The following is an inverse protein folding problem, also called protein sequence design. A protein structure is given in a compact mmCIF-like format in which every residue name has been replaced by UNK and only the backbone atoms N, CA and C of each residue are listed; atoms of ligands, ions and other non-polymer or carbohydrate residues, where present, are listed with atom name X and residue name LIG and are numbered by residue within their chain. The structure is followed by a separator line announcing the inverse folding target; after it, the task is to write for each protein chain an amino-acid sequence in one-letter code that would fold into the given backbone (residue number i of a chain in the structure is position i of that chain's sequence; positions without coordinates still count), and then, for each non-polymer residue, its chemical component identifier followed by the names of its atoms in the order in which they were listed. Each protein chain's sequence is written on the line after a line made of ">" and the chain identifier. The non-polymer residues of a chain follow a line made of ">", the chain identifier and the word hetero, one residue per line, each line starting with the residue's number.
data_IF_801298463723
#
_entry.id   IF_801298463723
#
_cell.length_a   1.000
_cell.length_b   1.000
_cell.length_c   1.000
_cell.angle_alpha   90.00
_cell.angle_beta   90.00
_cell.angle_gamma   90.00
#
_symmetry.space_group_name_H-M   'P 1'
#
loop_
_entity.id
_entity.type
_entity.pdbx_description
1 polymer ?
#
# COMPACT_ATOMS: atom_id res chain seq x y z
N UNK A 1 13.40 -3.84 27.77
CA UNK A 1 11.87 -4.34 28.14
C UNK A 1 10.61 -3.23 27.68
N UNK A 2 9.83 -4.38 27.36
CA UNK A 2 8.55 -3.86 26.65
C UNK A 2 7.56 -3.49 27.65
N UNK A 3 6.84 -1.90 27.88
CA UNK A 3 6.08 -1.20 28.74
C UNK A 3 4.73 -1.40 28.19
N UNK A 4 4.32 -2.75 29.02
CA UNK A 4 3.03 -2.63 28.44
C UNK A 4 1.86 -2.68 29.38
N UNK A 5 0.79 -1.89 29.49
CA UNK A 5 -0.34 -1.97 30.58
C UNK A 5 -0.97 -3.01 30.61
N UNK A 6 -1.69 -3.62 29.57
CA UNK A 6 -2.45 -4.60 29.32
C UNK A 6 -2.65 -5.03 28.64
N UNK A 7 -2.87 -6.65 28.04
CA UNK A 7 -2.90 -7.46 27.14
C UNK A 7 -3.70 -8.12 27.09
N UNK A 8 -4.60 -8.16 25.79
CA UNK A 8 -5.85 -8.26 25.55
C UNK A 8 -6.16 -9.39 24.55
N UNK A 9 -6.48 -10.55 24.07
CA UNK A 9 -6.20 -11.27 22.95
C UNK A 9 -7.97 -11.63 22.46
N UNK A 10 -7.96 -11.21 21.40
CA UNK A 10 -9.90 -10.67 20.73
C UNK A 10 -9.75 -12.33 20.45
N UNK A 11 -10.88 -12.88 20.65
CA UNK A 11 -11.53 -13.78 20.04
C UNK A 11 -12.47 -14.04 18.64
N UNK A 12 -12.59 -12.33 18.34
CA UNK A 12 -13.52 -11.92 17.07
C UNK A 12 -13.32 -10.34 17.44
N UNK A 13 -13.60 -9.91 15.37
CA UNK A 13 -14.42 -8.65 15.35
C UNK A 13 -14.56 -7.79 16.47
N UNK A 14 -15.79 -8.33 16.75
CA UNK A 14 -16.95 -7.24 17.58
C UNK A 14 -16.56 -7.54 18.90
N UNK A 15 -15.37 -8.51 19.33
CA UNK A 15 -14.97 -8.99 20.52
C UNK A 15 -13.99 -7.57 20.67
N UNK A 16 -12.92 -7.51 19.65
CA UNK A 16 -11.70 -6.56 19.62
C UNK A 16 -12.66 -4.94 19.76
N UNK A 17 -13.33 -4.86 18.91
CA UNK A 17 -14.43 -3.54 18.69
C UNK A 17 -14.42 -2.94 20.18
N UNK A 18 -15.40 -4.18 21.15
CA UNK A 18 -15.70 -3.98 22.49
C UNK A 18 -14.79 -3.65 23.53
N UNK A 19 -13.61 -4.12 23.21
CA UNK A 19 -12.57 -4.52 24.14
C UNK A 19 -11.83 -2.59 24.01
N UNK A 20 -11.37 -2.26 22.73
CA UNK A 20 -10.84 -1.02 22.29
C UNK A 20 -12.28 0.38 22.45
N UNK A 21 -13.53 -0.01 23.18
CA UNK A 21 -14.56 0.62 24.04
C UNK A 21 -14.25 0.71 25.22
N UNK A 22 -14.04 -0.31 25.78
CA UNK A 22 -13.66 -0.57 27.53
C UNK A 22 -12.45 -0.19 28.04
N UNK A 23 -11.25 0.09 27.00
CA UNK A 23 -10.07 0.51 26.47
C UNK A 23 -9.53 2.08 25.74
N UNK A 24 -9.79 2.90 26.25
CA UNK A 24 -9.70 4.17 25.28
C UNK A 24 -8.26 4.36 25.35
N UNK A 25 -7.19 3.85 25.75
CA UNK A 25 -5.66 3.82 25.45
C UNK A 25 -5.16 2.95 24.90
N UNK A 26 -5.80 2.12 24.60
CA UNK A 26 -5.60 0.62 23.82
C UNK A 26 -5.11 0.88 22.59
N UNK A 27 -3.99 0.35 21.96
CA UNK A 27 -3.51 0.03 20.72
C UNK A 27 -3.89 -1.28 19.79
N UNK A 28 -4.14 -1.42 18.75
CA UNK A 28 -4.32 -2.44 17.91
C UNK A 28 -3.04 -3.09 17.91
N UNK A 29 -2.62 -4.81 18.38
CA UNK A 29 -1.92 -4.72 17.81
C UNK A 29 -2.22 -6.10 16.88
N UNK A 30 -1.09 -6.26 15.67
CA UNK A 30 -2.21 -7.62 14.73
C UNK A 30 -0.18 -8.51 14.50
N UNK A 31 0.43 -8.15 13.30
CA UNK A 31 1.73 -9.06 13.79
C UNK A 31 2.81 -7.89 14.14
N UNK A 32 2.51 -7.09 15.22
CA UNK A 32 3.54 -5.78 15.97
C UNK A 32 4.64 -5.73 16.08
N UNK A 33 5.31 -5.41 14.71
CA UNK A 33 6.26 -5.06 13.68
C UNK A 33 6.51 -3.59 13.91
N UNK A 34 5.62 -2.47 13.82
CA UNK A 34 5.13 -1.08 14.46
C UNK A 34 5.58 -0.64 16.02
N UNK A 35 4.10 -1.18 16.40
CA UNK A 35 3.59 -1.17 17.71
C UNK A 35 5.14 -1.62 18.49
N UNK A 36 5.44 -2.71 18.60
CA UNK A 36 6.39 -3.25 19.84
C UNK A 36 7.87 -2.25 19.45
N UNK A 37 8.03 -1.55 18.41
CA UNK A 37 9.22 -1.08 18.37
C UNK A 37 8.82 0.79 18.72
N UNK A 38 7.55 1.09 18.93
CA UNK A 38 6.65 2.16 19.35
C UNK A 38 6.71 2.25 20.88
N UNK A 39 6.45 0.87 21.84
CA UNK A 39 6.59 1.06 22.73
C UNK A 39 8.22 0.93 23.13
N UNK A 40 9.23 0.09 22.89
CA UNK A 40 10.90 0.19 22.85
C UNK A 40 11.02 1.53 23.19
N UNK A 41 10.61 2.49 21.97
CA UNK A 41 10.99 3.81 21.89
C UNK A 41 10.64 4.61 22.97
N UNK A 42 9.42 4.15 23.65
CA UNK A 42 8.68 5.13 24.57
C UNK A 42 7.63 5.56 24.26
N UNK A 43 7.21 5.85 22.93
CA UNK A 43 6.24 6.57 22.04
C UNK A 43 4.78 6.05 22.74
N UNK A 44 4.80 4.40 23.06
CA UNK A 44 3.31 4.07 23.15
C UNK A 44 3.68 2.98 24.70
N UNK A 45 4.65 3.33 25.50
CA UNK A 45 4.98 2.83 26.69
C UNK A 45 3.64 3.02 27.49
N UNK A 46 3.82 1.94 28.14
CA UNK A 46 1.99 1.73 29.34
C UNK A 46 0.89 1.73 28.69
N UNK A 47 1.17 1.43 27.20
CA UNK A 47 -0.75 1.38 26.46
C UNK A 47 -0.91 -0.33 26.96
N UNK A 48 -2.40 -0.14 26.61
CA UNK A 48 -2.67 -1.50 26.90
C UNK A 48 -3.39 -1.75 25.27
N UNK A 49 -2.94 -3.17 24.88
CA UNK A 49 -2.52 -4.17 23.92
C UNK A 49 -3.72 -5.06 23.42
N UNK A 50 -4.68 -4.94 22.33
CA UNK A 50 -5.90 -5.61 21.62
C UNK A 50 -5.06 -5.97 20.83
N UNK A 51 -5.00 -7.47 20.99
CA UNK A 51 -4.27 -8.34 19.90
C UNK A 51 -5.67 -9.03 19.10
N UNK A 52 -5.40 -8.98 17.91
CA UNK A 52 -6.12 -9.46 16.34
C UNK A 52 -5.58 -10.34 15.53
N UNK A 53 -4.07 -10.98 15.85
CA UNK A 53 -3.62 -11.90 15.37
C UNK A 53 -4.10 -13.04 15.26
N UNK A 54 -4.79 -13.52 15.86
CA UNK A 54 -5.78 -15.20 15.88
C UNK A 54 -6.67 -14.73 15.77
N UNK A 55 -7.41 -13.58 15.16
CA UNK A 55 -8.89 -14.03 14.32
C UNK A 55 -8.77 -14.10 13.26
N UNK A 56 -9.37 -15.06 12.63
CA UNK A 56 -9.56 -16.24 11.22
C UNK A 56 -9.89 -15.41 10.41
N UNK A 57 -11.15 -15.29 10.43
CA UNK A 57 -11.83 -13.99 9.69
C UNK A 57 -10.59 -12.79 9.39
N UNK A 58 -9.79 -12.36 9.60
CA UNK A 58 -9.01 -11.61 8.91
C UNK A 58 -8.27 -11.71 8.21
N UNK A 59 -7.77 -13.08 8.10
CA UNK A 59 -6.78 -13.93 7.16
C UNK A 59 -7.24 -14.08 5.92
N UNK A 60 -6.18 -14.48 4.86
CA UNK A 60 -6.32 -15.16 3.73
C UNK A 60 -6.52 -13.95 2.48
N UNK A 61 -6.71 -14.58 1.38
CA UNK A 61 -7.08 -14.05 0.14
C UNK A 61 -8.17 -14.94 -0.26
N UNK A 62 -9.68 -14.11 -0.67
CA UNK A 62 -10.34 -14.63 -1.67
C UNK A 62 -11.18 -13.67 -2.68
N UNK A 63 -11.53 -14.45 -3.78
CA UNK A 63 -12.35 -13.91 -5.25
C UNK A 63 -13.77 -13.70 -4.98
N UNK A 64 -14.59 -12.82 -4.99
CA UNK A 64 -16.12 -12.81 -4.66
C UNK A 64 -16.37 -13.27 -6.34
N UNK A 65 -17.73 -13.52 -6.30
CA UNK A 65 -18.48 -13.97 -7.68
C UNK A 65 -18.18 -12.54 -8.97
N UNK A 66 -18.38 -11.77 -8.61
CA UNK A 66 -17.90 -10.02 -8.99
C UNK A 66 -16.82 -10.03 -9.62
N UNK A 67 -15.76 -10.68 -9.11
CA UNK A 67 -13.91 -11.03 -9.45
C UNK A 67 -13.45 -9.61 -8.17
N UNK A 68 -14.34 -9.38 -7.40
CA UNK A 68 -13.58 -8.42 -6.65
C UNK A 68 -12.82 -9.36 -5.61
N UNK A 69 -11.13 -9.16 -5.70
CA UNK A 69 -10.59 -9.42 -4.90
C UNK A 69 -10.38 -9.14 -3.36
N UNK A 70 -10.50 -9.84 -2.50
CA UNK A 70 -11.09 -9.63 -1.14
C UNK A 70 -9.56 -9.82 -0.41
N UNK A 71 -9.08 -8.95 0.47
CA UNK A 71 -7.50 -9.75 1.43
C UNK A 71 -7.53 -8.95 2.96
N UNK A 72 -7.63 -10.22 3.50
CA UNK A 72 -7.94 -10.10 4.62
C UNK A 72 -6.55 -9.56 5.23
N UNK A 73 -6.90 -8.12 6.50
CA UNK A 73 -6.02 -7.36 6.88
C UNK A 73 -4.87 -7.78 7.63
N UNK A 74 -5.30 -8.96 8.60
CA UNK A 74 -4.41 -9.80 9.32
C UNK A 74 -3.38 -10.94 8.59
N UNK A 75 -3.81 -10.77 7.20
CA UNK A 75 -2.14 -11.91 6.24
C UNK A 75 -0.99 -10.72 6.10
N UNK A 76 -0.38 -11.70 6.50
CA UNK A 76 1.24 -11.68 6.14
C UNK A 76 1.87 -11.47 4.89
N UNK A 77 2.32 -10.56 5.03
CA UNK A 77 3.20 -10.14 3.51
C UNK A 77 3.51 -11.53 3.02
N UNK A 78 4.26 -12.69 3.40
CA UNK A 78 4.60 -13.80 2.53
C UNK A 78 3.67 -14.64 1.89
N UNK A 79 2.57 -14.40 2.69
CA UNK A 79 1.13 -15.19 2.31
C UNK A 79 0.43 -14.64 1.20
N UNK A 80 0.72 -13.22 1.22
CA UNK A 80 0.38 -12.26 -0.15
C UNK A 80 0.70 -12.61 -1.09
N UNK A 81 2.87 -12.75 -1.04
CA UNK A 81 3.33 -12.77 -1.78
C UNK A 81 3.18 -14.35 -2.81
N UNK A 82 2.51 -15.17 -1.93
CA UNK A 82 2.53 -16.68 -2.15
C UNK A 82 1.48 -17.17 -2.97
N UNK A 83 0.24 -16.30 -2.80
CA UNK A 83 -1.23 -16.32 -2.73
C UNK A 83 -1.46 -16.35 -4.15
N UNK A 84 -1.97 -17.42 -5.01
CA UNK A 84 -2.38 -18.35 -6.38
C UNK A 84 -2.57 -16.72 -7.10
N UNK A 85 -3.90 -15.99 -6.40
CA UNK A 85 -5.24 -14.67 -6.64
C UNK A 85 -4.14 -13.63 -7.20
N UNK A 86 -2.88 -13.08 -6.00
CA UNK A 86 -2.36 -12.20 -6.24
C UNK A 86 -1.55 -12.64 -7.21
N UNK A 87 -0.83 -13.39 -7.11
CA UNK A 87 0.37 -13.70 -8.50
C UNK A 87 -0.36 -13.88 -9.87
N UNK A 88 -1.73 -14.11 -10.27
CA UNK A 88 -2.31 -14.07 -11.44
C UNK A 88 -2.98 -12.67 -11.36
N UNK A 89 -3.38 -12.11 -10.95
CA UNK A 89 -4.49 -11.01 -11.11
C UNK A 89 -3.55 -9.60 -10.04
N UNK A 90 -3.13 -9.19 -9.65
CA UNK A 90 -2.33 -8.66 -8.91
C UNK A 90 -1.03 -8.60 -8.54
N UNK A 91 0.01 -9.25 -9.76
CA UNK A 91 1.35 -9.54 -9.11
C UNK A 91 1.80 -8.09 -8.40
N UNK A 92 2.00 -6.89 -9.30
CA UNK A 92 2.48 -5.83 -8.70
C UNK A 92 2.39 -5.66 -7.01
N UNK A 93 1.17 -5.95 -6.79
CA UNK A 93 1.07 -5.47 -5.21
C UNK A 93 1.91 -6.82 -4.29
N UNK A 94 2.11 -8.38 -4.71
CA UNK A 94 2.84 -8.88 -4.48
C UNK A 94 3.92 -8.79 -4.39
N UNK A 95 4.42 -8.39 -5.40
CA UNK A 95 5.65 -7.62 -5.40
C UNK A 95 6.41 -6.61 -4.79
N UNK A 96 5.72 -5.73 -4.22
CA UNK A 96 5.54 -4.56 -3.31
C UNK A 96 5.87 -5.09 -2.08
N UNK A 97 5.03 -5.63 -1.22
CA UNK A 97 4.96 -6.40 -0.02
C UNK A 97 6.07 -7.12 0.18
N UNK A 98 6.48 -7.85 -0.77
CA UNK A 98 7.57 -8.89 -0.92
C UNK A 98 9.38 -8.28 -0.42
N UNK A 99 8.99 -6.41 -1.06
CA UNK A 99 10.03 -5.24 -0.78
C UNK A 99 9.95 -5.48 0.84
N UNK A 100 8.94 -5.42 1.72
CA UNK A 100 8.89 -5.25 3.36
C UNK A 100 10.36 -5.81 4.06
N UNK A 101 10.97 -5.12 4.52
CA UNK A 101 11.92 -5.53 5.61
C UNK A 101 12.38 -6.92 5.34
N UNK A 102 12.72 -7.67 5.71
CA UNK A 102 13.12 -9.20 5.74
C UNK A 102 12.34 -10.04 5.84
N UNK A 103 12.85 -11.55 5.89
CA UNK A 103 12.14 -12.97 5.10
C UNK A 103 11.24 -12.76 7.04
N UNK A 104 11.39 -12.05 8.28
CA UNK A 104 11.22 -12.36 9.24
C UNK A 104 10.29 -11.74 9.63
N UNK A 105 10.03 -9.92 9.28
CA UNK A 105 9.37 -9.21 8.83
C UNK A 105 8.19 -9.02 8.34
N UNK A 106 8.27 -9.91 6.76
CA UNK A 106 6.67 -10.45 6.06
C UNK A 106 6.53 -11.82 6.81
N UNK A 107 6.50 -12.66 7.22
CA UNK A 107 5.99 -13.67 8.16
C UNK A 107 5.21 -13.43 9.08
N UNK A 108 5.55 -11.96 9.82
CA UNK A 108 4.57 -11.49 10.85
C UNK A 108 4.06 -10.15 10.80
N UNK A 109 4.08 -9.23 10.12
CA UNK A 109 3.75 -8.08 9.23
C UNK A 109 2.74 -8.89 8.41
N UNK A 110 1.98 -7.74 8.86
CA UNK A 110 0.35 -7.64 8.00
C UNK A 110 -0.07 -6.40 7.16
N UNK A 111 -0.63 -7.18 6.24
CA UNK A 111 -1.03 -5.75 5.26
C UNK A 111 -1.70 -4.47 5.71
N UNK A 112 -2.75 -4.79 6.50
CA UNK A 112 -3.14 -4.05 7.28
C UNK A 112 -2.64 -2.96 8.22
N UNK A 113 -1.82 -3.77 8.90
CA UNK A 113 -1.14 -2.85 10.21
C UNK A 113 -0.13 -1.95 9.03
N UNK A 114 0.49 -2.73 7.96
CA UNK A 114 0.87 -1.73 7.28
C UNK A 114 -0.05 -0.37 6.86
N UNK A 115 -1.23 -0.84 6.36
CA UNK A 115 -2.00 0.58 6.06
C UNK A 115 -2.10 1.44 7.09
N UNK A 116 -2.65 0.65 8.47
CA UNK A 116 -3.20 1.42 9.17
C UNK A 116 -2.24 2.23 9.98
N UNK A 117 -0.58 2.05 9.82
CA UNK A 117 0.36 2.52 10.52
C UNK A 117 0.66 4.11 9.77
N UNK A 118 -0.18 3.78 8.98
CA UNK A 118 0.06 5.72 8.44
C UNK A 118 1.16 5.98 7.94
N UNK A 119 2.25 5.68 7.79
CA UNK A 119 3.80 5.85 7.43
C UNK A 119 3.43 5.70 5.83
N UNK A 120 3.91 6.67 4.94
CA UNK A 120 4.20 7.01 3.57
C UNK A 120 4.95 6.15 3.11
N UNK A 121 5.90 5.84 3.70
CA UNK A 121 6.82 4.72 3.07
C UNK A 121 6.41 3.07 3.08
N UNK A 122 5.31 3.05 3.44
CA UNK A 122 4.67 1.53 3.30
C UNK A 122 4.79 1.19 2.06
N UNK A 123 5.43 0.26 1.76
CA UNK A 123 5.75 -0.40 0.58
C UNK A 123 4.29 -1.03 -0.59
N UNK A 124 3.18 -1.42 0.56
CA UNK A 124 2.04 -2.31 -0.33
C UNK A 124 1.16 -0.70 -0.36
N UNK A 125 1.32 0.32 -0.33
CA UNK A 125 0.68 1.78 0.09
C UNK A 125 0.44 1.82 -1.85
N UNK A 126 1.66 2.49 -2.28
CA UNK A 126 1.52 2.92 -3.52
C UNK A 126 0.58 2.14 -4.45
N UNK A 127 1.31 0.44 -4.06
CA UNK A 127 0.57 -0.60 -5.80
C UNK A 127 -0.82 -0.68 -5.11
N UNK A 128 -1.34 -0.59 -3.89
CA UNK A 128 -3.01 -0.28 -3.55
C UNK A 128 -3.86 0.95 -3.71
N UNK A 129 -3.10 2.29 -3.26
CA UNK A 129 -3.39 3.13 -4.39
C UNK A 129 -3.43 3.24 -6.43
N UNK A 130 -2.67 2.33 -6.71
CA UNK A 130 -2.80 2.15 -7.88
C UNK A 130 -3.78 1.49 -8.72
N UNK A 131 -4.28 0.29 -7.33
CA UNK A 131 -5.51 -0.67 -7.60
C UNK A 131 -6.60 0.00 -7.07
N UNK A 132 -6.86 1.40 -6.44
CA UNK A 132 -8.03 2.12 -6.11
C UNK A 132 -8.80 0.85 -4.94
N UNK A 133 -7.94 0.31 -4.17
CA UNK A 133 -8.19 -0.38 -2.77
C UNK A 133 -9.20 0.43 -2.39
N UNK A 134 -9.95 -0.58 -1.58
CA UNK A 134 -11.47 -0.07 -0.82
C UNK A 134 -11.22 -0.46 0.45
N UNK A 135 -11.33 0.28 1.14
CA UNK A 135 -10.60 -0.22 2.59
C UNK A 135 -11.88 -0.46 3.64
N UNK A 136 -12.43 -1.49 4.07
CA UNK A 136 -13.19 -1.99 4.96
C UNK A 136 -13.27 -1.69 6.31
N UNK A 137 -13.81 -0.79 7.22
CA UNK A 137 -13.35 -0.60 8.54
C UNK A 137 -15.04 -0.78 9.39
N UNK A 138 -14.74 -2.11 10.82
CA UNK A 138 -15.56 -2.39 11.22
C UNK A 138 -15.68 -1.80 12.63
N UNK A 139 -16.62 -1.33 12.81
CA UNK A 139 -16.82 -0.21 14.76
C UNK A 139 -17.79 -0.48 15.23
N UNK A 140 -18.67 0.14 16.02
CA UNK A 140 -19.55 0.20 17.04
C UNK A 140 -20.89 0.48 16.57
N UNK A 141 -20.72 1.69 15.16
CA UNK A 141 -21.78 1.88 14.11
C UNK A 141 -21.75 1.07 13.28
N UNK A 142 -21.34 -0.32 12.69
CA UNK A 142 -21.06 -1.11 11.39
C UNK A 142 -20.43 -1.10 10.83
N UNK A 143 -20.52 -1.46 9.72
CA UNK A 143 -19.07 -1.49 8.59
C UNK A 143 -19.14 -0.07 8.06
N UNK A 144 -17.94 0.27 7.51
CA UNK A 144 -18.01 1.25 6.56
C UNK A 144 -17.19 1.22 5.34
N UNK A 145 -16.92 1.69 4.08
CA UNK A 145 -15.90 1.97 3.12
C UNK A 145 -15.16 2.91 3.16
N UNK A 146 -13.91 2.85 2.79
CA UNK A 146 -13.39 4.20 2.51
C UNK A 146 -12.43 3.86 1.35
N UNK A 147 -12.32 5.04 0.52
CA UNK A 147 -11.57 4.78 -1.07
C UNK A 147 -9.89 4.84 -0.05
N UNK A 148 -8.97 4.22 -0.66
CA UNK A 148 -7.52 4.12 0.30
C UNK A 148 -6.90 5.74 -0.22
N UNK A 149 -6.97 6.13 -1.06
CA UNK A 149 -6.98 7.87 -1.41
C UNK A 149 -7.43 9.18 -0.67
N UNK A 150 -8.46 8.46 0.60
CA UNK A 150 -9.38 9.47 1.65
C UNK A 150 -9.08 8.67 2.63
N UNK A 151 -7.94 7.56 3.03
CA UNK A 151 -7.36 7.28 4.29
C UNK A 151 -6.31 7.39 5.15
N UNK A 152 -5.62 7.89 4.11
CA UNK A 152 -4.57 8.99 5.03
C UNK A 152 -5.13 10.24 5.43
N UNK A 153 -4.39 10.86 5.96
CA UNK A 153 -4.46 12.26 6.77
C UNK A 153 -3.71 13.06 6.91
N UNK A 154 -2.20 12.54 7.15
CA UNK A 154 -0.69 12.80 7.21
C UNK A 154 -0.16 12.04 7.79
N UNK A 155 1.31 12.15 7.86
CA UNK A 155 2.26 11.22 7.96
C UNK A 155 1.61 10.62 9.80
N UNK A 156 1.98 9.41 9.31
CA UNK A 156 1.21 8.35 10.52
C UNK A 156 -0.35 8.46 11.39
N UNK A 157 -0.89 9.14 10.59
CA UNK A 157 -2.50 9.08 10.79
C UNK A 157 -3.32 9.11 9.55
N UNK A 158 -4.59 8.42 9.99
CA UNK A 158 -5.59 7.74 9.06
C UNK A 158 -6.60 8.27 9.63
N UNK A 159 -7.57 7.95 8.51
CA UNK A 159 -9.10 7.98 9.07
C UNK A 159 -9.85 6.94 10.03
N UNK A 160 -9.19 5.89 10.67
CA UNK A 160 -9.77 4.77 11.29
C UNK A 160 -9.78 5.49 12.69
N UNK A 161 -10.73 5.15 13.65
CA UNK A 161 -11.27 5.46 14.59
C UNK A 161 -10.75 4.50 15.57
N UNK A 162 -10.85 5.16 17.02
CA UNK A 162 -10.37 4.51 17.87
C UNK A 162 -10.66 2.94 18.16
N UNK A 163 -11.90 2.89 17.86
CA UNK A 163 -12.78 1.73 17.91
C UNK A 163 -13.01 1.05 17.22
N UNK A 164 -12.51 1.74 15.59
CA UNK A 164 -12.82 0.44 14.46
C UNK A 164 -11.44 -0.71 14.36
N UNK A 165 -11.84 -1.61 13.45
CA UNK A 165 -10.80 -2.84 13.29
C UNK A 165 -11.03 -2.36 11.70
N UNK A 166 -10.14 -2.86 10.87
CA UNK A 166 -9.98 -2.72 9.48
C UNK A 166 -10.24 -4.51 9.40
N UNK A 167 -11.22 -4.75 8.29
CA UNK A 167 -12.35 -6.12 8.27
C UNK A 167 -11.28 -6.52 6.68
N UNK A 168 -11.56 -5.57 5.88
CA UNK A 168 -10.70 -6.12 4.81
C UNK A 168 -10.49 -5.13 3.21
N UNK A 169 -9.53 -5.52 2.38
CA UNK A 169 -8.97 -4.64 1.75
C UNK A 169 -9.45 -5.38 0.22
N UNK A 170 -10.02 -4.53 -0.33
CA UNK A 170 -11.05 -4.63 -1.73
C UNK A 170 -10.25 -4.26 -3.06
N UNK A 171 -10.65 -5.08 -3.40
CA UNK A 171 -9.47 -4.72 -5.35
C UNK A 171 -10.55 -4.84 -6.11
N UNK A 172 -11.73 -4.19 -7.19
CA UNK A 172 -12.30 -4.57 -7.77
C UNK A 172 -11.98 -5.17 -9.58
N UNK A 173 -12.76 -6.03 -9.83
CA UNK A 173 -11.93 -6.37 -10.97
C UNK A 173 -11.81 -5.37 -11.85
N UNK A 174 -12.28 -4.23 -12.17
CA UNK A 174 -12.26 -3.19 -12.88
C UNK A 174 -10.62 -2.30 -12.42
N UNK A 175 -10.09 -2.78 -11.08
CA UNK A 175 -8.93 -1.49 -11.10
C UNK A 175 -8.33 -3.04 -11.32
N UNK A 176 -8.31 -4.31 -11.69
CA UNK A 176 -6.98 -4.70 -11.81
C UNK A 176 -6.86 -5.70 -13.67
N UNK A 177 -8.23 -5.55 -14.09
CA UNK A 177 -8.56 -6.44 -15.12
C UNK A 177 -8.01 -5.83 -16.30
N UNK A 178 -7.05 -6.50 -17.29
CA UNK A 178 -6.38 -5.95 -18.22
C UNK A 178 -5.35 -4.95 -18.07
N UNK A 179 -5.21 -4.29 -16.82
CA UNK A 179 -3.91 -3.63 -16.46
C UNK A 179 -2.38 -4.91 -16.17
N UNK A 180 -1.12 -4.12 -16.06
CA UNK A 180 -0.27 -4.76 -16.51
C UNK A 180 0.80 -3.80 -15.37
N UNK A 181 1.52 -4.33 -14.55
CA UNK A 181 2.36 -3.07 -13.55
C UNK A 181 3.65 -3.63 -13.07
N UNK A 182 4.00 -2.21 -12.39
CA UNK A 182 5.86 -2.32 -12.06
C UNK A 182 5.45 -1.41 -11.12
N UNK A 183 5.99 -2.39 -9.39
CA UNK A 183 6.58 -1.12 -8.43
C UNK A 183 8.08 -1.40 -8.63
N UNK A 184 8.28 -0.02 -8.24
CA UNK A 184 10.13 -0.07 -7.41
C UNK A 184 10.14 0.82 -6.27
N UNK A 185 10.91 0.17 -5.31
CA UNK A 185 11.39 0.56 -4.32
C UNK A 185 12.81 1.21 -4.70
N UNK A 186 13.12 2.47 -4.43
CA UNK A 186 14.36 3.18 -4.62
C UNK A 186 14.86 3.04 -3.24
N UNK A 187 16.21 2.27 -2.48
CA UNK A 187 16.37 2.62 -1.20
C UNK A 187 18.14 2.36 -1.30
N UNK A 188 19.24 2.31 -0.06
CA UNK A 188 20.13 2.75 -0.44
C UNK A 188 21.20 1.00 -0.42
N UNK A 189 20.24 0.44 -0.25
CA UNK A 189 20.70 -1.30 0.10
C UNK A 189 19.23 -1.52 -0.77
N UNK A 190 19.87 -3.14 -0.82
CA UNK A 190 18.97 -4.14 -1.58
C UNK A 190 17.76 -4.73 -0.96
N UNK A 191 17.44 -4.89 0.66
CA UNK A 191 17.19 -5.44 1.15
C UNK A 191 17.12 -4.69 2.77
N UNK A 192 15.98 -5.14 3.58
CA UNK A 192 16.00 -4.43 5.19
C UNK A 192 16.25 -3.42 5.07
N UNK A 193 15.25 -2.08 4.35
CA UNK A 193 15.59 -0.63 4.11
C UNK A 193 13.88 -0.37 4.31
N UNK A 194 13.82 0.92 4.72
CA UNK A 194 12.60 2.02 4.57
C UNK A 194 12.73 2.59 3.13
N UNK A 195 11.60 2.51 2.19
CA UNK A 195 12.00 3.31 0.72
C UNK A 195 12.29 4.93 0.95
N UNK A 196 13.50 5.11 0.37
CA UNK A 196 13.90 6.57 0.35
C UNK A 196 12.51 7.01 -0.87
N UNK A 197 12.00 6.50 -1.99
CA UNK A 197 11.00 6.36 -2.53
C UNK A 197 10.38 5.27 -3.24
N UNK A 198 8.66 5.34 -2.84
CA UNK A 198 8.63 3.94 -3.69
C UNK A 198 7.65 4.30 -4.88
N UNK A 199 7.65 3.83 -5.98
CA UNK A 199 6.45 3.59 -7.45
C UNK A 199 5.92 2.61 -7.81
N UNK A 200 4.62 3.11 -7.99
CA UNK A 200 3.93 1.93 -8.46
C UNK A 200 3.28 2.48 -9.77
N UNK A 201 3.34 1.83 -10.90
CA UNK A 201 2.52 2.15 -11.70
C UNK A 201 1.67 1.29 -12.51
N UNK A 202 0.81 1.27 -12.85
CA UNK A 202 -0.68 0.58 -13.86
C UNK A 202 -0.42 0.71 -15.25
N UNK A 203 -0.54 -0.12 -16.07
CA UNK A 203 -1.05 0.45 -17.60
C UNK A 203 -1.98 -0.39 -18.05
N UNK A 204 -2.88 -0.10 -18.88
CA UNK A 204 -3.93 -1.11 -19.61
C UNK A 204 -3.52 -0.52 -21.18
N UNK A 205 -3.27 -1.52 -21.84
CA UNK A 205 -2.85 -1.19 -23.54
C UNK A 205 -3.62 -1.67 -24.28
N UNK A 206 -3.76 -0.60 -25.30
CA UNK A 206 -4.66 -1.66 -26.12
C UNK A 206 -4.58 -2.82 -26.79
N UNK A 207 -5.69 -3.33 -27.43
CA UNK A 207 -4.75 -4.79 -28.00
C UNK A 207 -3.98 -4.99 -29.19
N UNK A 208 -2.96 -4.54 -30.02
CA UNK A 208 -2.00 -4.17 -30.56
C UNK A 208 -0.85 -3.77 -29.78
N UNK A 209 -0.88 -3.42 -29.05
CA UNK A 209 -0.04 -2.96 -27.85
C UNK A 209 0.59 -1.94 -27.80
N UNK A 210 0.21 -0.44 -28.87
CA UNK A 210 0.54 0.97 -29.08
C UNK A 210 -0.01 1.93 -28.61
N UNK A 211 -0.89 1.81 -27.95
CA UNK A 211 -1.33 2.81 -26.91
C UNK A 211 -1.67 2.43 -25.80
N UNK A 212 -1.78 3.20 -24.44
CA UNK A 212 -1.84 3.02 -23.60
C UNK A 212 -3.53 4.20 -23.16
N UNK A 213 -4.08 2.71 -23.27
CA UNK A 213 -5.60 3.30 -22.96
C UNK A 213 -6.05 3.54 -21.68
N UNK A 214 -4.90 3.22 -20.44
CA UNK A 214 -5.67 4.07 -19.20
C UNK A 214 -4.00 3.64 -18.42
N UNK A 215 -3.40 4.38 -17.45
CA UNK A 215 -2.16 4.42 -16.99
C UNK A 215 -2.40 4.86 -15.34
N UNK A 216 -2.08 3.86 -14.41
CA UNK A 216 -2.35 4.74 -13.17
C UNK A 216 -1.18 4.74 -12.53
N UNK A 217 -0.62 6.06 -11.76
CA UNK A 217 0.99 6.02 -10.71
C UNK A 217 0.58 6.60 -9.88
N UNK A 218 1.47 6.01 -8.89
CA UNK A 218 1.46 6.46 -7.09
C UNK A 218 2.76 6.50 -6.72
N UNK A 219 2.66 6.93 -5.37
CA UNK A 219 3.95 7.29 -4.72
C UNK A 219 3.73 6.91 -3.56
N UNK A 220 4.66 6.49 -2.77
CA UNK A 220 5.04 6.62 -1.08
C UNK A 220 6.45 7.51 -1.29
N UNK A 221 6.48 8.17 -0.24
CA UNK A 221 7.62 8.99 -0.10
C UNK A 221 7.73 10.19 -0.38
N UNK A 222 6.60 10.77 -1.44
CA UNK A 222 6.78 11.88 -2.25
C UNK A 222 5.72 12.46 -2.04
N UNK A 223 5.08 12.35 -0.94
CA UNK A 223 4.12 13.64 -0.57
C UNK A 223 4.04 13.20 1.32
N UNK A 224 3.22 14.17 1.78
CA UNK A 224 2.86 13.49 3.53
C UNK A 224 2.02 12.61 3.51
N UNK A 225 1.40 11.89 2.63
CA UNK A 225 0.76 10.22 2.47
C UNK A 225 1.14 9.97 1.34
N UNK A 226 0.67 8.27 1.07
CA UNK A 226 1.19 8.10 -0.27
C UNK A 226 0.04 9.11 -1.33
N UNK A 227 0.62 9.16 -2.65
CA UNK A 227 -0.21 9.94 -3.39
C UNK A 227 -0.47 9.46 -5.07
N UNK A 228 -1.63 9.96 -5.90
CA UNK A 228 -1.68 9.49 -6.95
C UNK A 228 -1.32 10.63 -7.90
N UNK A 229 -1.21 10.35 -8.94
CA UNK A 229 -1.36 11.41 -9.97
C UNK A 229 -2.12 11.87 -11.48
N UNK A 230 -2.98 11.86 -10.58
CA UNK A 230 -4.50 11.82 -11.35
C UNK A 230 -4.40 12.70 -12.98
N UNK A 231 -3.80 13.81 -12.61
CA UNK A 231 -3.75 14.65 -13.72
C UNK A 231 -1.99 14.49 -14.86
N UNK A 232 -1.44 13.84 -14.55
CA UNK A 232 -0.49 13.11 -15.32
C UNK A 232 -1.06 12.05 -16.34
N UNK A 233 -2.07 10.92 -15.26
CA UNK A 233 -2.94 9.84 -15.75
C UNK A 233 -3.72 9.72 -17.24
N UNK A 234 -4.52 11.24 -16.29
CA UNK A 234 -5.09 11.76 -17.41
C UNK A 234 -4.42 12.25 -18.87
N UNK A 235 -3.62 12.99 -19.22
CA UNK A 235 -3.00 13.24 -19.82
C UNK A 235 -2.07 12.07 -20.46
N UNK A 236 -1.75 10.67 -20.15
CA UNK A 236 -1.32 9.75 -20.69
C UNK A 236 -2.01 9.18 -21.97
N UNK A 237 -3.40 8.69 -20.76
CA UNK A 237 -4.95 7.94 -21.50
C UNK A 237 -4.61 8.31 -22.75
N UNK A 238 -4.49 7.01 -23.35
CA UNK A 238 -4.93 7.67 -25.11
C UNK A 238 -3.99 7.65 -26.26
N UNK A 239 -2.79 8.02 -25.15
CA UNK A 239 -1.43 8.24 -26.77
C UNK A 239 -0.85 6.67 -27.00
N UNK A 240 0.29 7.18 -27.70
CA UNK A 240 1.03 6.04 -28.35
C UNK A 240 1.75 5.61 -27.43
N UNK A 241 2.28 4.66 -27.45
CA UNK A 241 3.59 4.40 -26.28
C UNK A 241 4.82 4.71 -27.09
N UNK A 242 5.69 5.50 -26.58
CA UNK A 242 6.32 6.25 -26.99
C UNK A 242 7.53 6.56 -26.14
N UNK A 243 8.69 6.41 -26.48
CA UNK A 243 9.81 7.30 -25.22
C UNK A 243 9.37 8.69 -25.00
N UNK A 244 8.93 9.61 -25.94
CA UNK A 244 8.38 10.94 -25.89
C UNK A 244 6.69 10.56 -24.51
N UNK A 245 6.37 9.60 -24.73
CA UNK A 245 5.20 9.14 -23.59
C UNK A 245 6.24 9.60 -22.52
N UNK A 246 7.25 8.48 -22.39
CA UNK A 246 7.58 8.17 -21.04
C UNK A 246 8.54 9.41 -19.91
N UNK A 247 9.13 10.46 -21.33
CA UNK A 247 8.99 11.81 -21.05
C UNK A 247 8.31 12.54 -20.44
N UNK A 248 6.97 12.52 -21.43
CA UNK A 248 6.29 13.50 -20.68
C UNK A 248 5.62 12.92 -19.14
N UNK A 249 5.37 11.86 -18.98
CA UNK A 249 4.84 11.05 -17.75
C UNK A 249 5.69 11.61 -16.60
N UNK A 250 7.13 11.02 -16.83
CA UNK A 250 7.87 11.95 -16.11
C UNK A 250 8.24 13.11 -15.67
N UNK A 251 7.84 14.32 -16.38
CA UNK A 251 7.69 15.85 -16.21
C UNK A 251 6.46 15.96 -15.16
N UNK A 252 5.69 15.02 -15.72
CA UNK A 252 3.88 15.61 -15.35
C UNK A 252 4.21 15.24 -14.02
N UNK A 253 4.44 14.24 -13.01
CA UNK A 253 3.81 13.54 -12.02
C UNK A 253 4.83 14.75 -10.84
N UNK A 254 5.76 15.35 -11.75
CA UNK A 254 6.58 16.56 -10.73
C UNK A 254 5.43 17.66 -10.02
N UNK A 255 4.53 17.62 -10.77
CA UNK A 255 3.40 18.99 -10.46
C UNK A 255 2.40 18.38 -9.73
N UNK A 256 2.32 16.99 -8.99
CA UNK A 256 1.51 16.66 -8.34
C UNK A 256 2.08 15.94 -6.79
N UNK A 257 3.47 16.32 -6.85
CA UNK A 257 3.79 15.34 -5.53
C UNK A 257 4.78 16.83 -5.03
N UNK A 258 5.20 16.16 -3.38
CA UNK A 258 5.66 17.34 -2.46
C UNK A 258 6.60 16.82 -1.46
N UNK A 259 7.67 16.37 -1.84
CA UNK A 259 8.54 15.66 -1.24
C UNK A 259 9.27 16.56 0.14
N UNK A 260 9.35 15.61 1.02
CA UNK A 260 10.05 16.18 2.05
C UNK A 260 11.31 16.23 2.33
N UNK A 261 12.64 17.21 2.41
CA UNK A 261 14.17 16.59 3.07
C UNK A 261 13.92 15.56 4.15
N UNK A 262 14.39 14.73 4.15
CA UNK A 262 15.11 14.04 5.43
C UNK A 262 16.16 13.34 5.74
N UNK A 263 16.88 12.76 6.88
CA UNK A 263 18.13 12.14 6.66
C UNK A 263 18.40 11.49 5.52
N UNK A 264 17.32 10.55 4.98
CA UNK A 264 17.57 9.61 3.75
C UNK A 264 17.78 9.98 2.46
N UNK A 265 17.03 11.34 2.14
CA UNK A 265 17.39 12.02 1.15
C UNK A 265 16.78 13.64 1.02
N UNK A 266 17.22 14.37 0.36
CA UNK A 266 16.94 15.70 -0.38
C UNK A 266 15.68 15.48 -0.66
N UNK A 267 14.53 17.03 -0.60
CA UNK A 267 13.88 17.34 -1.25
C UNK A 267 14.14 17.09 -3.16
N UNK A 268 15.42 17.83 -3.32
CA UNK A 268 15.56 18.01 -4.77
C UNK A 268 15.51 16.68 -5.32
N UNK A 269 16.78 15.84 -4.38
CA UNK A 269 17.02 14.20 -4.73
C UNK A 269 15.90 13.09 -5.45
N UNK A 270 14.84 13.77 -4.46
CA UNK A 270 13.51 12.60 -4.54
C UNK A 270 12.44 13.09 -5.84
N UNK A 271 12.72 14.52 -6.00
CA UNK A 271 12.10 14.94 -7.10
C UNK A 271 13.12 14.27 -8.71
N UNK A 272 13.58 14.81 -8.31
CA UNK A 272 14.76 13.67 -9.81
C UNK A 272 14.39 11.98 -9.47
N UNK A 273 13.91 11.27 -8.18
CA UNK A 273 13.82 10.15 -8.27
C UNK A 273 12.15 9.92 -8.62
N UNK A 274 11.49 10.82 -8.60
CA UNK A 274 10.05 10.47 -8.86
C UNK A 274 9.78 10.71 -10.39
N UNK A 275 10.78 11.99 -11.35
CA UNK A 275 10.70 11.75 -12.40
C UNK A 275 11.40 10.21 -12.92
N UNK A 276 11.68 9.66 -12.48
CA UNK A 276 13.12 9.01 -13.43
C UNK A 276 12.10 7.80 -12.91
N UNK A 277 11.97 7.14 -11.56
CA UNK A 277 11.05 6.23 -10.97
C UNK A 277 9.70 5.36 -12.11
N UNK A 278 9.18 7.09 -12.70
CA UNK A 278 7.74 7.01 -13.29
C UNK A 278 8.01 6.69 -14.77
N UNK A 279 9.10 7.14 -15.12
CA UNK A 279 9.25 6.68 -16.73
C UNK A 279 9.71 5.46 -16.92
N UNK A 280 10.58 4.26 -16.01
CA UNK A 280 11.15 3.12 -15.95
C UNK A 280 10.06 2.34 -15.37
N UNK A 281 8.95 3.08 -14.22
CA UNK A 281 8.26 1.91 -13.61
C UNK A 281 6.70 1.80 -15.02
N UNK A 282 6.49 2.60 -15.57
CA UNK A 282 5.89 3.04 -17.24
C UNK A 282 6.48 1.92 -18.02
N UNK A 283 7.51 2.18 -18.27
CA UNK A 283 8.24 1.70 -19.04
C UNK A 283 8.28 -0.49 -18.93
N UNK A 284 8.72 -0.52 -17.31
CA UNK A 284 8.32 -1.83 -17.28
C UNK A 284 7.00 -2.39 -17.20
N UNK A 285 5.86 -1.66 -17.16
CA UNK A 285 4.92 -2.19 -16.71
C UNK A 285 3.97 -2.09 -18.20
N UNK A 286 4.26 -1.54 -19.50
CA UNK A 286 4.26 -1.40 -20.80
C UNK A 286 5.44 -2.88 -21.19
N UNK A 287 6.38 -3.23 -20.91
CA UNK A 287 6.90 -4.61 -21.60
C UNK A 287 6.27 -5.62 -20.65
N UNK A 288 6.17 -5.33 -19.24
CA UNK A 288 5.13 -6.74 -18.87
C UNK A 288 3.47 -7.00 -18.98
N UNK A 289 3.01 -5.69 -20.62
CA UNK A 289 1.98 -5.77 -21.09
C UNK A 289 2.48 -6.49 -22.54
N UNK A 290 3.46 -6.78 -22.66
CA UNK A 290 3.48 -6.84 -24.35
C UNK A 290 4.18 -5.74 -25.15
N UNK A 291 3.50 -4.30 -24.89
CA UNK A 291 4.29 -3.55 -25.68
C UNK A 291 5.76 -3.35 -25.71
N UNK A 292 6.57 -2.70 -26.81
CA UNK A 292 7.56 -2.24 -26.57
C UNK A 292 7.80 -0.69 -26.86
N UNK A 293 8.60 -0.22 -25.71
CA UNK A 293 9.15 1.00 -26.22
C UNK A 293 10.68 0.86 -26.43
N UNK A 294 10.79 2.06 -28.15
CA UNK A 294 12.04 1.89 -28.60
C UNK A 294 13.23 2.31 -27.57
N UNK A 295 14.25 1.43 -28.02
CA UNK A 295 15.33 2.07 -26.20
C UNK A 295 15.92 3.52 -26.73
#
# INVERSE_FOLDING_TARGET
>A
MYDIGSFYEAASVEDAIRKLQEWTDAEIISGGSDVLIKIREGKLAGRSLVSIHNIAVLKGVTMEEDGTIVIGPGTSFSHITAHPLVQQHIPMLGYAVDQVGGPQIRNIGTIGGNVCNGVTSADSASSLFAYNAILELTGPEGIRQVPIQEFYTGPGKTVRRHEEVMTAIRIRRRDYEGYTGCYIKYGKRNAMEIATLGCACLVKLSWDKKVVEDMRIAYGVAAPTPVRCPETEKSVSGQAVSKALLLQTGKGVLNEVNPRTSWRASKEFRLQLVEELAKRAMAQAIRNGGGEVDA
#
